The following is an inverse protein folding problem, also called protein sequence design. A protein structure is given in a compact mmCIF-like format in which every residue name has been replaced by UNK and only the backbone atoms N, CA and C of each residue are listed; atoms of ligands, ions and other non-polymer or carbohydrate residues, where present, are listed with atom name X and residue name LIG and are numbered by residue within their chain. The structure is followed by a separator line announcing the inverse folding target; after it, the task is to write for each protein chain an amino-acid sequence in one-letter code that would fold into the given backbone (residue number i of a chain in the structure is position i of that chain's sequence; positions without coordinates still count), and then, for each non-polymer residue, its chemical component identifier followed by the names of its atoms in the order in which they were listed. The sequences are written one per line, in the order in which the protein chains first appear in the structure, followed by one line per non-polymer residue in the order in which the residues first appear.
data_IF_985090636255
#
_entry.id   IF_985090636255
#
_cell.length_a   1.000
_cell.length_b   1.000
_cell.length_c   1.000
_cell.angle_alpha   90.00
_cell.angle_beta   90.00
_cell.angle_gamma   90.00
#
_symmetry.space_group_name_H-M   'P 1'
#
loop_
_entity.id
_entity.type
_entity.pdbx_description
1 polymer ?
#
# COMPACT_ATOMS: atom_id res chain seq x y z
N UNK A 1 54.28 -6.38 23.25
CA UNK A 1 53.82 -5.65 23.04
C UNK A 1 52.84 -5.14 21.66
N UNK A 2 51.64 -5.90 22.34
CA UNK A 2 50.58 -4.60 22.50
C UNK A 2 50.23 -4.02 21.42
N UNK A 3 49.56 -3.25 20.37
CA UNK A 3 47.53 -3.81 20.82
C UNK A 3 46.93 -3.96 19.57
N UNK A 4 46.00 -4.52 19.72
CA UNK A 4 44.24 -4.71 18.44
C UNK A 4 44.40 -3.00 17.67
N UNK A 5 43.92 -3.16 16.62
CA UNK A 5 42.61 -2.64 16.41
C UNK A 5 41.59 -3.76 15.29
N UNK A 6 40.09 -3.64 16.05
CA UNK A 6 39.27 -4.90 15.64
C UNK A 6 38.05 -3.66 14.83
N UNK A 7 37.50 -4.69 14.14
CA UNK A 7 36.04 -4.17 13.53
C UNK A 7 36.38 -2.80 12.13
N UNK A 8 35.49 -3.23 11.30
CA UNK A 8 34.28 -2.86 10.52
C UNK A 8 33.90 -3.99 9.96
N UNK A 9 32.72 -4.87 9.82
CA UNK A 9 31.70 -4.76 9.88
C UNK A 9 30.73 -4.10 9.55
N UNK A 10 30.53 -4.02 8.07
CA UNK A 10 29.39 -2.78 8.38
C UNK A 10 28.12 -3.84 8.17
N UNK A 11 27.35 -4.05 9.56
CA UNK A 11 26.26 -4.15 10.13
C UNK A 11 25.09 -3.55 8.80
N UNK A 12 24.94 -4.10 7.71
CA UNK A 12 23.97 -3.86 7.32
C UNK A 12 22.93 -3.11 8.20
N UNK A 13 22.07 -1.98 8.08
CA UNK A 13 20.99 -1.31 8.86
C UNK A 13 19.71 -1.55 8.45
N UNK A 14 18.95 -2.17 8.84
CA UNK A 14 17.83 -2.40 8.53
C UNK A 14 16.93 -0.59 8.35
N UNK A 15 16.39 -0.30 7.16
CA UNK A 15 15.49 0.69 7.06
C UNK A 15 14.44 0.49 8.25
N UNK A 16 13.96 1.22 8.88
CA UNK A 16 13.65 1.92 9.82
C UNK A 16 12.37 2.73 9.09
N UNK A 17 11.09 2.49 8.60
CA UNK A 17 10.13 2.44 7.77
C UNK A 17 8.70 2.79 8.44
N UNK A 18 8.30 4.75 8.83
CA UNK A 18 7.10 4.50 9.48
C UNK A 18 6.02 4.30 8.51
N UNK A 19 5.23 3.04 8.23
CA UNK A 19 3.86 2.56 7.36
C UNK A 19 2.79 2.29 8.38
N UNK A 20 1.45 2.92 7.23
CA UNK A 20 0.22 2.78 7.40
C UNK A 20 0.11 1.05 7.27
N UNK A 21 -0.62 0.08 8.36
CA UNK A 21 -0.79 -1.23 8.06
C UNK A 21 -2.33 -1.56 7.80
N UNK A 22 -1.62 -2.07 6.77
CA UNK A 22 -3.51 -2.57 5.76
C UNK A 22 -3.71 -3.69 5.60
N UNK A 23 -5.14 -4.27 5.29
CA UNK A 23 -5.42 -5.43 5.21
C UNK A 23 -6.38 -5.86 4.18
N UNK A 24 -5.43 -6.72 3.14
CA UNK A 24 -6.06 -6.90 1.52
C UNK A 24 -6.15 -8.20 1.67
N UNK A 25 -7.24 -8.82 1.15
CA UNK A 25 -7.52 -10.48 1.17
C UNK A 25 -7.48 -10.85 1.89
N UNK A 26 -7.21 -10.83 3.15
CA UNK A 26 -6.61 -11.58 4.75
C UNK A 26 -4.97 -11.75 5.33
N UNK A 27 -4.51 -10.26 3.97
CA UNK A 27 -2.71 -10.24 4.39
C UNK A 27 -2.74 -9.37 5.07
N UNK A 28 -1.57 -9.01 6.12
CA UNK A 28 -1.25 -7.80 6.46
C UNK A 28 0.06 -7.19 4.93
N UNK A 29 -0.56 -6.18 4.60
CA UNK A 29 1.03 -4.99 3.92
C UNK A 29 0.95 -3.90 4.53
N UNK A 30 2.34 -3.11 4.24
CA UNK A 30 2.20 -1.69 4.89
C UNK A 30 2.92 -0.82 3.61
N UNK A 31 1.80 0.18 4.11
CA UNK A 31 2.38 1.18 2.76
C UNK A 31 3.10 2.53 3.81
N UNK A 32 4.50 2.98 2.74
CA UNK A 32 4.78 4.16 3.39
C UNK A 32 3.71 5.36 3.90
N UNK A 33 3.89 5.48 5.24
CA UNK A 33 2.81 6.68 5.67
C UNK A 33 3.04 8.06 4.45
N UNK A 34 4.24 7.89 3.72
CA UNK A 34 4.46 9.19 3.42
C UNK A 34 3.43 9.31 2.15
N UNK A 35 3.57 8.13 1.64
CA UNK A 35 2.95 7.66 0.26
C UNK A 35 0.88 7.93 0.56
N UNK A 36 0.66 8.11 1.74
CA UNK A 36 -0.37 7.98 1.97
C UNK A 36 -1.18 9.23 2.41
N UNK A 37 -2.47 9.78 1.39
CA UNK A 37 -2.56 10.96 1.60
C UNK A 37 -3.61 11.05 2.47
N UNK A 38 -5.02 10.50 2.75
CA UNK A 38 -5.93 10.04 3.34
C UNK A 38 -6.69 8.79 3.28
N UNK A 39 -7.47 8.46 4.71
CA UNK A 39 -8.08 7.13 4.16
C UNK A 39 -9.70 7.31 4.15
N UNK A 40 -10.44 6.75 3.35
CA UNK A 40 -11.92 7.27 2.85
C UNK A 40 -12.99 6.04 3.04
N UNK A 41 -14.00 5.93 3.32
CA UNK A 41 -15.10 4.80 3.33
C UNK A 41 -15.25 4.65 1.81
N UNK A 42 -15.68 2.83 1.65
CA UNK A 42 -16.06 3.57 0.45
C UNK A 42 -17.34 4.10 0.08
N UNK A 43 -17.39 4.43 -1.51
CA UNK A 43 -18.32 5.20 -2.08
C UNK A 43 -18.45 4.88 -3.23
N UNK A 44 -19.78 5.10 -3.77
CA UNK A 44 -20.07 5.26 -5.31
C UNK A 44 -19.18 5.27 -5.99
N UNK A 45 -18.68 4.54 -6.89
CA UNK A 45 -17.48 4.85 -8.27
C UNK A 45 -18.09 5.22 -9.34
N UNK A 46 -17.64 6.16 -10.35
CA UNK A 46 -18.16 6.12 -11.55
C UNK A 46 -17.21 5.18 -12.46
N UNK A 47 -18.51 3.72 -13.36
CA UNK A 47 -17.50 2.81 -13.64
C UNK A 47 -16.57 3.24 -14.84
N UNK A 48 -15.64 2.80 -15.23
CA UNK A 48 -14.92 3.08 -16.33
C UNK A 48 -15.28 1.97 -17.89
N UNK A 49 -16.05 2.06 -18.71
CA UNK A 49 -16.04 0.75 -19.87
C UNK A 49 -14.98 0.57 -20.14
N UNK A 50 -15.24 -1.25 -20.03
CA UNK A 50 -13.78 -2.06 -21.01
C UNK A 50 -12.37 -1.57 -20.25
N UNK A 51 -12.22 -1.19 -18.34
CA UNK A 51 -11.61 -1.19 -18.22
C UNK A 51 -11.13 -2.57 -17.76
N UNK A 52 -9.48 -3.20 -17.09
CA UNK A 52 -9.28 -4.26 -16.50
C UNK A 52 -9.98 -4.24 -15.41
N UNK A 53 -10.12 -5.42 -15.05
CA UNK A 53 -11.39 -5.99 -13.50
C UNK A 53 -10.50 -5.67 -12.11
N UNK A 54 -9.40 -5.32 -12.28
CA UNK A 54 -9.13 -4.90 -11.11
C UNK A 54 -9.15 -3.14 -10.89
N UNK A 55 -9.55 -2.48 -11.90
CA UNK A 55 -10.01 -0.72 -11.85
C UNK A 55 -11.10 -1.10 -11.87
N UNK A 56 -11.81 -0.43 -10.81
CA UNK A 56 -12.84 -0.52 -9.85
C UNK A 56 -13.86 0.75 -10.75
N UNK A 57 -12.65 1.83 -11.03
CA UNK A 57 -13.83 2.77 -11.54
C UNK A 57 -12.96 4.21 -11.37
N UNK A 58 -13.61 5.03 -11.30
CA UNK A 58 -13.12 6.65 -10.55
C UNK A 58 -14.09 7.02 -9.49
N UNK A 59 -13.09 8.12 -8.21
CA UNK A 59 -14.52 8.44 -7.44
C UNK A 59 -13.98 10.25 -7.31
N UNK A 60 -14.62 11.01 -7.23
CA UNK A 60 -14.77 12.05 -7.35
C UNK A 60 -14.21 12.65 -5.89
N UNK A 61 -13.59 12.84 -5.18
CA UNK A 61 -13.40 13.90 -4.01
C UNK A 61 -12.82 14.93 -3.69
N UNK A 62 -13.47 15.31 -2.79
CA UNK A 62 -13.77 17.29 -3.65
C UNK A 62 -13.79 17.97 -4.17
N UNK A 63 -13.64 17.26 -5.75
CA UNK A 63 -13.86 17.79 -6.58
C UNK A 63 -13.05 17.04 -7.49
N UNK A 64 -12.23 16.74 -6.97
CA UNK A 64 -10.80 15.67 -7.80
C UNK A 64 -10.96 14.38 -8.30
N UNK A 65 -11.10 14.34 -9.55
CA UNK A 65 -11.64 13.03 -10.32
C UNK A 65 -10.40 11.71 -10.21
N UNK A 66 -10.43 10.66 -9.29
CA UNK A 66 -9.34 9.28 -9.04
C UNK A 66 -9.81 8.23 -9.30
N UNK A 67 -8.19 7.49 -10.30
CA UNK A 67 -8.51 6.68 -10.61
C UNK A 67 -8.65 5.60 -9.37
N UNK A 68 -9.53 4.32 -9.02
CA UNK A 68 -9.44 3.45 -8.07
C UNK A 68 -9.32 1.95 -8.20
N UNK A 69 -8.15 1.92 -7.83
CA UNK A 69 -7.84 0.34 -7.97
C UNK A 69 -8.66 -1.03 -6.86
N UNK A 70 -8.78 -2.01 -6.97
CA UNK A 70 -9.06 -3.36 -6.42
C UNK A 70 -8.28 -3.82 -5.52
N UNK A 71 -7.26 -3.64 -4.84
CA UNK A 71 -6.13 -4.55 -4.56
C UNK A 71 -6.05 -5.97 -4.26
N UNK A 72 -7.86 -6.12 -4.05
CA UNK A 72 -7.57 -7.87 -3.73
C UNK A 72 -7.74 -8.50 -5.19
N UNK A 73 -7.87 -7.65 -6.22
CA UNK A 73 -8.30 -7.90 -7.51
C UNK A 73 -6.46 -7.78 -8.19
N UNK A 74 -6.06 -6.84 -7.68
CA UNK A 74 -4.63 -6.18 -8.59
C UNK A 74 -3.80 -7.10 -7.60
N UNK A 75 -3.61 -8.27 -6.57
CA UNK A 75 -2.32 -8.64 -6.22
C UNK A 75 -2.99 -10.21 -6.35
N UNK A 76 -4.24 -10.75 -7.07
CA UNK A 76 -4.63 -11.85 -7.55
C UNK A 76 -5.44 -12.63 -6.11
N UNK A 77 -5.88 -12.28 -5.27
CA UNK A 77 -6.72 -12.75 -4.24
C UNK A 77 -7.86 -13.15 -4.65
N UNK A 78 -8.60 -13.69 -3.43
CA UNK A 78 -10.28 -14.09 -4.02
C UNK A 78 -10.69 -12.47 -3.54
N UNK A 79 -11.12 -12.38 -4.79
CA UNK A 79 -11.85 -10.97 -4.44
C UNK A 79 -13.43 -11.01 -4.92
N UNK A 80 -14.00 -10.88 -3.69
CA UNK A 80 -15.90 -10.59 -3.77
C UNK A 80 -16.21 -9.33 -4.27
N UNK A 81 -17.15 -9.29 -4.08
CA UNK A 81 -18.37 -8.21 -4.18
C UNK A 81 -17.82 -6.65 -3.42
N UNK A 82 -17.32 -5.45 -3.96
CA UNK A 82 -16.82 -5.01 -2.79
C UNK A 82 -18.25 -4.09 -1.80
N UNK A 83 -17.71 -3.89 -0.59
CA UNK A 83 -18.52 -4.10 0.65
C UNK A 83 -18.69 -2.52 1.13
N UNK A 84 -19.78 -1.60 1.99
CA UNK A 84 -19.68 -0.75 2.42
C UNK A 84 -18.76 -0.22 3.64
N UNK A 85 -17.98 -1.51 4.33
CA UNK A 85 -17.28 -1.72 4.93
C UNK A 85 -15.84 -1.69 4.59
N UNK A 86 -15.85 -1.59 3.27
CA UNK A 86 -14.11 -1.80 2.31
C UNK A 86 -13.71 -0.38 2.78
N UNK A 87 -12.52 -0.28 3.01
CA UNK A 87 -11.98 1.52 2.53
C UNK A 87 -11.28 1.62 0.97
N UNK A 88 -10.92 2.79 0.86
CA UNK A 88 -10.06 3.66 0.05
C UNK A 88 -9.38 4.33 0.88
N UNK A 89 -7.75 4.01 0.38
CA UNK A 89 -6.41 4.51 1.14
C UNK A 89 -5.97 5.27 -0.21
N UNK A 90 -6.15 6.74 -0.35
CA UNK A 90 -5.76 7.61 -1.06
C UNK A 90 -3.99 7.76 -1.34
N UNK A 91 -3.53 7.14 -2.17
CA UNK A 91 -2.14 7.45 -2.58
C UNK A 91 -1.54 8.53 -3.44
N UNK A 92 -0.41 8.61 -3.22
CA UNK A 92 0.14 9.80 -4.01
C UNK A 92 1.59 9.10 -4.59
N UNK A 93 2.17 9.13 -5.91
CA UNK A 93 3.10 8.82 -6.34
C UNK A 93 3.41 9.82 -7.81
N UNK A 94 4.59 10.08 -8.02
CA UNK A 94 5.16 11.18 -8.96
C UNK A 94 3.84 12.35 -9.38
N UNK A 95 3.38 13.26 -8.45
CA UNK A 95 2.44 13.81 -8.35
C UNK A 95 1.46 13.94 -8.92
N UNK A 96 0.71 12.64 -8.76
CA UNK A 96 -0.43 11.45 -9.59
C UNK A 96 -1.12 11.39 -7.78
N UNK A 97 -2.53 10.80 -7.82
CA UNK A 97 -3.23 9.90 -7.03
C UNK A 97 -4.20 9.13 -7.70
N UNK A 98 -4.16 7.95 -6.70
CA UNK A 98 -4.67 7.41 -6.74
C UNK A 98 -5.52 6.39 -5.76
N UNK A 99 -7.00 5.96 -5.68
CA UNK A 99 -7.76 5.33 -4.61
C UNK A 99 -7.47 3.83 -4.76
N UNK A 100 -6.87 3.30 -3.20
CA UNK A 100 -6.77 1.67 -3.21
C UNK A 100 -7.93 1.07 -2.16
N UNK A 101 -8.45 0.36 -2.94
CA UNK A 101 -9.27 -0.65 -2.02
C UNK A 101 -8.94 -1.45 -1.51
N UNK A 102 -9.13 -1.60 -0.14
CA UNK A 102 -8.37 -2.33 1.16
C UNK A 102 -9.80 -2.99 1.91
N UNK A 103 -9.89 -3.77 2.64
CA UNK A 103 -10.58 -4.86 3.37
C UNK A 103 -10.47 -3.64 4.94
N UNK A 104 -9.68 -3.00 5.14
CA UNK A 104 -9.29 -2.14 6.70
C UNK A 104 -7.97 -1.90 6.43
N UNK A 105 -7.82 -0.58 7.44
CA UNK A 105 -6.58 -0.28 8.40
C UNK A 105 -6.36 -0.72 9.55
N UNK A 106 -5.11 -0.32 9.71
CA UNK A 106 -5.42 -0.95 11.41
C UNK A 106 -4.37 0.20 12.02
N UNK A 107 -3.12 0.52 12.15
CA UNK A 107 -2.07 1.00 13.09
C UNK A 107 -0.99 1.63 11.71
N UNK A 108 -0.55 3.23 12.26
CA UNK A 108 0.70 3.40 12.16
C UNK A 108 1.97 2.95 12.96
N UNK A 109 2.56 2.11 11.95
CA UNK A 109 3.44 1.32 12.88
C UNK A 109 5.11 1.44 12.51
N UNK A 110 5.83 1.49 12.86
CA UNK A 110 7.36 1.36 12.57
C UNK A 110 7.88 0.32 12.48
N UNK A 111 8.26 -0.57 10.73
CA UNK A 111 8.70 -1.52 10.91
C UNK A 111 10.13 -1.32 10.12
N UNK A 112 10.77 -2.34 10.72
CA UNK A 112 12.50 -2.50 9.50
C UNK A 112 12.37 -3.69 8.55
N UNK A 113 13.18 -2.83 7.26
CA UNK A 113 12.84 -4.00 6.41
C UNK A 113 14.81 -3.81 6.00
N UNK A 114 14.64 -5.44 6.06
CA UNK A 114 16.18 -5.37 5.45
C UNK A 114 16.39 -4.90 3.92
N UNK A 115 17.70 -4.40 3.31
CA UNK A 115 17.63 -3.99 2.07
C UNK A 115 17.60 -5.83 1.26
N UNK A 116 16.49 -5.05 0.51
CA UNK A 116 16.02 -6.72 -0.62
C UNK A 116 15.04 -7.46 -0.08
N UNK A 117 14.76 -7.20 0.89
CA UNK A 117 13.22 -7.84 1.45
C UNK A 117 12.20 -7.59 1.74
N UNK A 118 11.17 -7.48 0.80
CA UNK A 118 9.86 -6.59 0.72
C UNK A 118 8.65 -7.50 1.99
N UNK A 119 9.27 -8.31 2.85
CA UNK A 119 8.78 -8.64 4.04
C UNK A 119 9.11 -8.13 5.67
N UNK A 120 8.29 -7.86 6.23
CA UNK A 120 8.74 -7.76 8.06
C UNK A 120 7.46 -8.53 8.73
N UNK A 121 7.42 -7.96 9.81
CA UNK A 121 6.57 -8.57 10.24
C UNK A 121 5.88 -7.62 12.17
N UNK A 122 4.92 -7.82 11.84
CA UNK A 122 3.86 -6.78 13.08
C UNK A 122 3.63 -8.12 13.82
N UNK A 123 3.42 -7.98 15.40
CA UNK A 123 3.03 -9.18 16.32
C UNK A 123 3.03 -10.81 15.63
N UNK A 124 4.32 -10.84 15.18
CA UNK A 124 4.43 -12.15 14.86
C UNK A 124 3.88 -12.60 13.31
N UNK A 125 2.98 -11.80 12.84
CA UNK A 125 2.33 -11.68 11.19
C UNK A 125 3.27 -11.30 10.41
N UNK A 126 3.29 -12.09 9.06
CA UNK A 126 4.15 -11.23 7.95
C UNK A 126 3.52 -9.93 7.75
N UNK A 127 3.66 -8.83 7.33
CA UNK A 127 3.71 -7.87 6.72
C UNK A 127 4.39 -7.65 5.23
N UNK A 128 4.08 -7.91 4.58
CA UNK A 128 4.58 -7.21 2.55
C UNK A 128 4.44 -6.11 2.69
N UNK A 129 5.70 -5.39 1.89
CA UNK A 129 5.95 -3.99 1.61
C UNK A 129 4.84 -3.86 0.36
N UNK A 130 4.08 -3.07 0.13
CA UNK A 130 3.25 -2.42 -0.71
C UNK A 130 3.86 -0.98 -1.25
N UNK A 131 4.40 -1.58 -2.43
CA UNK A 131 4.97 0.43 -3.29
C UNK A 131 3.59 0.60 -3.82
N UNK A 132 3.71 2.18 -3.71
CA UNK A 132 2.17 2.59 -4.17
C UNK A 132 2.58 2.75 -6.07
N UNK A 133 3.56 2.66 -6.39
CA UNK A 133 3.99 3.14 -7.87
C UNK A 133 3.17 2.67 -8.81
N UNK A 134 3.81 1.01 -8.78
CA UNK A 134 2.68 0.82 -9.76
C UNK A 134 0.89 0.73 -9.97
N UNK A 135 0.48 1.27 -8.88
CA UNK A 135 -1.09 1.23 -8.64
C UNK A 135 -1.58 2.35 -8.99
N UNK A 136 -0.53 3.64 -8.93
CA UNK A 136 -1.23 4.85 -9.47
C UNK A 136 -0.49 5.20 -10.66
N UNK A 137 0.86 4.44 -11.53
CA UNK A 137 0.96 5.07 -12.85
C UNK A 137 -0.01 4.09 -13.73
N UNK A 138 -0.51 2.76 -13.61
CA UNK A 138 -1.44 2.18 -14.22
C UNK A 138 -2.58 2.22 -13.95
N UNK A 139 -3.27 2.42 -13.24
CA UNK A 139 -4.84 3.21 -13.16
C UNK A 139 -4.53 4.34 -13.98
N UNK A 140 -3.94 5.24 -13.91
CA UNK A 140 -3.90 6.57 -15.01
C UNK A 140 -3.35 6.06 -16.43
N UNK A 141 -2.67 5.30 -16.81
CA UNK A 141 -2.64 4.73 -18.25
C UNK A 141 -3.71 4.02 -19.11
N UNK A 142 -4.94 3.78 -17.67
CA UNK A 142 -6.00 3.22 -18.35
C UNK A 142 -7.09 4.22 -19.03
#
# INVERSE_FOLDING_TARGET
MQTHTVNQASTRADEQVQCLLLQVGGAFHALDIYAVEEVVRMAALTPKPNAPDWLSGYLNLRGDILPVVDLRRRLGRAAGPLRLNDLIVIVHHAGRRAGLIVDGVSDVVTLSFREGERISRFDDTPVFWLDPAPYVEEAHAQ
#
